data_IF_141822877706
#
_entry.id   IF_141822877706
#
_cell.length_a   1.000
_cell.length_b   1.000
_cell.length_c   1.000
_cell.angle_alpha   90.00
_cell.angle_beta   90.00
_cell.angle_gamma   90.00
#
_symmetry.space_group_name_H-M   'P 1'
#
loop_
_entity.id
_entity.type
_entity.pdbx_description
1 polymer ?
#
# COMPACT_ATOMS: atom_id res chain seq x y z
N UNK A 1 53.47 52.73 26.60
CA UNK A 1 53.52 51.82 27.35
C UNK A 1 52.80 50.96 27.36
N UNK A 2 52.58 49.11 27.16
CA UNK A 2 51.60 48.72 27.87
C UNK A 2 50.19 48.28 26.93
N UNK A 3 50.03 47.82 25.48
CA UNK A 3 49.84 46.46 25.18
C UNK A 3 48.86 46.08 26.09
N UNK A 4 47.32 45.96 25.46
CA UNK A 4 46.87 44.70 25.54
C UNK A 4 45.69 44.52 24.25
N UNK A 5 46.10 43.35 23.35
CA UNK A 5 45.04 43.16 22.30
C UNK A 5 44.65 41.94 23.28
N UNK A 6 43.34 42.29 23.02
CA UNK A 6 41.57 40.75 23.01
C UNK A 6 41.31 40.67 21.51
N UNK A 7 42.05 39.41 21.09
CA UNK A 7 41.00 38.76 19.86
C UNK A 7 39.92 38.22 20.23
N UNK A 8 39.10 39.41 19.54
CA UNK A 8 37.43 38.55 19.17
C UNK A 8 38.04 37.43 18.46
N UNK A 9 37.84 36.28 18.16
CA UNK A 9 37.33 35.27 18.08
C UNK A 9 36.16 35.18 16.84
N UNK A 10 36.39 35.33 15.54
CA UNK A 10 35.57 34.83 14.76
C UNK A 10 35.07 33.15 14.51
N UNK A 11 34.15 32.67 15.94
CA UNK A 11 33.37 31.77 15.20
C UNK A 11 32.89 30.95 14.45
N UNK A 12 33.34 30.92 13.15
CA UNK A 12 32.39 30.16 12.24
C UNK A 12 31.56 28.90 12.60
N UNK A 13 30.37 29.66 12.97
CA UNK A 13 29.60 28.00 13.15
C UNK A 13 28.82 27.47 12.13
N UNK A 14 29.79 26.62 11.54
CA UNK A 14 29.46 25.62 10.46
C UNK A 14 28.55 24.33 11.13
N UNK A 15 27.50 24.80 10.68
CA UNK A 15 26.23 23.95 10.89
C UNK A 15 26.24 22.68 10.00
N UNK A 16 26.09 21.63 10.47
CA UNK A 16 26.39 20.52 9.48
C UNK A 16 25.14 20.47 8.12
N UNK A 17 25.57 20.62 7.34
CA UNK A 17 24.10 20.58 6.40
C UNK A 17 23.98 18.51 6.09
N UNK A 18 23.23 18.07 7.46
CA UNK A 18 22.94 17.04 7.16
C UNK A 18 21.50 17.05 5.96
N UNK A 19 22.22 15.92 5.42
CA UNK A 19 21.09 16.34 3.87
C UNK A 19 19.66 16.20 3.91
N UNK A 20 18.53 16.39 3.67
CA UNK A 20 17.52 16.57 3.17
C UNK A 20 17.37 15.77 1.99
N UNK A 21 17.05 14.51 2.80
CA UNK A 21 16.59 12.97 1.46
C UNK A 21 14.90 13.68 1.09
N UNK A 22 15.13 14.11 -0.02
CA UNK A 22 13.62 14.70 -0.24
C UNK A 22 12.73 13.32 -1.16
N UNK A 23 12.04 12.57 -0.09
CA UNK A 23 10.95 11.60 -0.68
C UNK A 23 10.03 12.30 -1.51
N UNK A 24 10.69 11.65 -2.61
CA UNK A 24 9.66 12.46 -3.80
C UNK A 24 8.12 11.84 -3.34
N UNK A 25 7.03 12.58 -3.34
CA UNK A 25 6.05 12.24 -3.14
C UNK A 25 5.25 11.92 -4.85
N UNK A 26 5.17 10.49 -5.19
CA UNK A 26 5.10 9.90 -6.95
C UNK A 26 3.26 10.28 -6.19
N UNK A 27 2.52 11.13 -7.38
CA UNK A 27 1.11 11.42 -7.70
C UNK A 27 0.38 9.93 -7.79
N UNK A 28 -0.32 9.39 -7.12
CA UNK A 28 -1.19 8.38 -6.99
C UNK A 28 -2.66 8.61 -8.34
N UNK A 29 -2.01 7.55 -8.94
CA UNK A 29 -3.37 7.47 -10.45
C UNK A 29 -4.26 6.44 -9.86
N UNK A 30 -5.69 6.71 -10.08
CA UNK A 30 -6.64 5.59 -10.05
C UNK A 30 -6.58 4.32 -11.08
N UNK A 31 -6.81 3.32 -10.72
CA UNK A 31 -7.05 1.98 -11.88
C UNK A 31 -8.75 2.00 -12.18
N UNK A 32 -9.04 1.19 -13.08
CA UNK A 32 -10.52 1.17 -13.42
C UNK A 32 -10.06 -0.57 -12.74
N UNK A 33 -9.75 -1.30 -12.59
CA UNK A 33 -10.08 -2.16 -11.13
C UNK A 33 -8.94 -3.08 -10.91
N UNK A 34 -9.01 -3.74 -9.72
CA UNK A 34 -7.64 -4.53 -9.00
C UNK A 34 -8.01 -6.21 -9.35
N UNK A 35 -6.41 -6.30 -9.44
CA UNK A 35 -6.42 -7.73 -9.44
C UNK A 35 -5.95 -8.34 -8.45
N UNK A 36 -6.35 -9.36 -7.58
CA UNK A 36 -6.37 -9.71 -6.83
C UNK A 36 -5.87 -11.33 -7.10
N UNK A 37 -5.38 -11.39 -6.03
CA UNK A 37 -5.07 -13.38 -5.67
C UNK A 37 -5.90 -13.56 -4.97
N UNK A 38 -6.72 -14.85 -4.00
CA UNK A 38 -6.82 -15.78 -3.20
C UNK A 38 -6.26 -17.07 -2.93
N UNK A 39 -5.90 -17.93 -2.05
CA UNK A 39 -5.34 -18.91 -1.69
C UNK A 39 -6.12 -19.36 -0.41
N UNK A 40 -6.10 -20.76 -1.16
CA UNK A 40 -6.93 -22.01 0.00
C UNK A 40 -5.64 -22.21 0.60
N UNK A 41 -5.21 -21.39 2.17
CA UNK A 41 -4.05 -22.05 3.28
C UNK A 41 -3.70 -23.66 3.49
N UNK A 42 -5.64 -24.13 2.89
CA UNK A 42 -5.26 -25.48 3.57
C UNK A 42 -4.49 -26.96 2.51
N UNK A 43 -4.49 -26.09 1.29
CA UNK A 43 -4.37 -27.44 0.02
C UNK A 43 -3.37 -26.53 -0.60
N UNK A 44 -3.54 -25.25 -0.76
CA UNK A 44 -2.43 -24.62 -1.60
C UNK A 44 -2.64 -24.02 -2.85
N UNK A 45 -4.20 -24.63 -3.08
CA UNK A 45 -4.65 -23.75 -4.25
C UNK A 45 -4.89 -22.36 -4.53
N UNK A 46 -4.59 -21.54 -5.51
CA UNK A 46 -4.61 -20.19 -5.64
C UNK A 46 -5.60 -19.96 -7.13
N UNK A 47 -6.23 -18.56 -7.23
CA UNK A 47 -6.95 -18.66 -8.11
C UNK A 47 -6.41 -17.11 -8.23
N UNK A 48 -6.66 -15.75 -9.15
CA UNK A 48 -6.39 -14.75 -9.43
C UNK A 48 -7.92 -14.25 -10.22
N UNK A 49 -8.13 -12.81 -9.96
CA UNK A 49 -9.53 -12.51 -10.08
C UNK A 49 -9.15 -10.77 -10.63
N UNK A 50 -9.71 -10.55 -11.49
CA UNK A 50 -9.69 -9.22 -11.95
C UNK A 50 -11.40 -8.43 -11.58
N UNK A 51 -11.51 -7.53 -10.53
CA UNK A 51 -12.44 -6.94 -10.41
C UNK A 51 -12.23 -5.49 -10.56
N UNK A 52 -13.57 -4.98 -11.32
CA UNK A 52 -13.73 -3.53 -11.84
C UNK A 52 -13.66 -2.88 -10.28
N UNK A 53 -13.35 -1.69 -9.88
CA UNK A 53 -13.54 -0.85 -8.53
C UNK A 53 -14.87 -0.31 -9.01
N UNK A 54 -15.80 -0.79 -7.76
CA UNK A 54 -16.99 -0.47 -7.28
C UNK A 54 -17.63 -1.46 -7.51
N UNK A 55 -17.03 -2.63 -7.88
CA UNK A 55 -17.84 -4.27 -7.50
C UNK A 55 -17.14 -4.94 -6.94
N UNK A 56 -17.76 -6.31 -6.99
CA UNK A 56 -18.19 -7.13 -6.22
C UNK A 56 -17.50 -8.32 -6.86
N UNK A 57 -16.72 -9.65 -6.49
CA UNK A 57 -16.80 -10.79 -6.86
C UNK A 57 -16.41 -12.03 -5.73
N UNK A 58 -16.86 -13.17 -5.80
CA UNK A 58 -16.70 -14.25 -4.59
C UNK A 58 -15.19 -15.02 -5.56
N UNK A 59 -14.72 -15.14 -4.13
CA UNK A 59 -13.17 -15.89 -4.70
C UNK A 59 -13.41 -17.19 -3.16
N UNK A 60 -13.32 -18.17 -3.31
CA UNK A 60 -13.37 -19.50 -2.82
C UNK A 60 -14.22 -19.45 -2.01
N UNK A 61 -14.90 -18.64 -1.80
CA UNK A 61 -16.78 -18.35 -0.94
C UNK A 61 -16.34 -17.20 0.26
N UNK A 62 -15.42 -16.37 -0.24
CA UNK A 62 -15.58 -14.96 0.31
C UNK A 62 -16.25 -13.80 -0.91
N UNK A 63 -16.93 -12.83 -0.43
CA UNK A 63 -17.35 -11.96 -1.00
C UNK A 63 -16.31 -10.76 -0.98
N UNK A 64 -15.47 -10.34 -2.40
CA UNK A 64 -14.75 -9.60 -1.73
C UNK A 64 -15.09 -8.09 -2.90
N UNK A 65 -15.24 -7.14 -2.00
CA UNK A 65 -15.50 -5.81 -2.79
C UNK A 65 -14.30 -4.74 -2.97
N UNK A 66 -14.18 -4.27 -4.17
CA UNK A 66 -12.96 -3.35 -4.52
C UNK A 66 -13.87 -1.93 -4.52
N UNK A 67 -13.21 -0.85 -3.91
CA UNK A 67 -13.74 0.19 -3.22
C UNK A 67 -12.81 1.35 -4.50
N UNK A 68 -11.18 0.99 -3.95
CA UNK A 68 -10.75 1.60 -4.92
C UNK A 68 -9.21 0.71 -4.82
N UNK A 69 -8.98 1.32 -5.95
CA UNK A 69 -7.13 1.18 -6.51
C UNK A 69 -6.39 1.91 -7.12
N UNK A 70 -4.93 2.07 -6.48
CA UNK A 70 -4.30 2.88 -7.10
C UNK A 70 -2.86 3.06 -7.24
N UNK A 71 -2.31 3.22 -7.54
CA UNK A 71 -0.82 3.07 -8.60
C UNK A 71 -0.01 4.59 -8.70
N UNK A 72 1.37 4.25 -8.36
CA UNK A 72 2.04 5.71 -9.23
C UNK A 72 1.85 6.14 -10.39
N UNK A 73 1.58 7.34 -10.48
CA UNK A 73 1.65 7.66 -11.93
C UNK A 73 2.63 7.82 -12.50
N UNK A 74 3.98 8.11 -12.02
CA UNK A 74 4.79 8.20 -12.66
C UNK A 74 5.39 6.61 -13.04
N UNK A 75 5.31 5.56 -11.92
CA UNK A 75 4.99 4.08 -12.71
C UNK A 75 4.31 3.07 -12.38
N UNK A 76 3.12 3.22 -13.54
CA UNK A 76 2.50 2.06 -13.53
C UNK A 76 2.18 0.79 -13.12
N UNK A 77 3.24 0.22 -13.28
CA UNK A 77 3.89 -1.03 -12.70
C UNK A 77 4.11 -1.18 -11.49
N UNK A 78 4.30 0.20 -10.55
CA UNK A 78 4.72 0.18 -9.61
C UNK A 78 3.86 0.00 -8.67
N UNK A 79 4.03 0.06 -6.89
CA UNK A 79 3.53 -0.80 -5.94
C UNK A 79 2.13 -0.33 -6.08
N UNK A 80 1.08 -1.52 -6.15
CA UNK A 80 -0.14 -1.11 -5.91
C UNK A 80 -1.05 -0.91 -4.86
N UNK A 81 -2.00 -0.25 -4.53
CA UNK A 81 -2.68 -0.03 -3.15
C UNK A 81 -4.42 -0.30 -3.28
N UNK A 82 -5.00 -1.18 -2.77
CA UNK A 82 -6.51 -1.19 -2.93
C UNK A 82 -7.33 -1.13 -1.64
N UNK A 83 -8.41 -0.43 -1.52
CA UNK A 83 -9.53 -0.51 -0.45
C UNK A 83 -10.26 -1.58 -0.80
N UNK A 84 -10.44 -2.31 0.09
CA UNK A 84 -11.15 -3.94 -0.14
C UNK A 84 -12.02 -3.94 1.34
N UNK A 85 -13.23 -4.61 1.02
CA UNK A 85 -14.27 -4.97 1.73
C UNK A 85 -14.31 -6.40 1.80
N UNK A 86 -13.89 -7.00 2.82
CA UNK A 86 -14.48 -8.80 2.42
C UNK A 86 -14.86 -9.51 3.27
N UNK A 87 -16.02 -10.08 3.06
CA UNK A 87 -16.76 -10.93 4.19
C UNK A 87 -17.54 -12.18 3.90
N UNK A 88 -17.80 -13.32 4.28
CA UNK A 88 -18.67 -14.26 3.93
C UNK A 88 -19.86 -14.18 3.11
N UNK A 89 -20.41 -14.98 2.28
CA UNK A 89 -21.51 -14.63 1.56
C UNK A 89 -22.63 -14.76 2.17
N UNK A 90 -23.29 -13.77 2.40
CA UNK A 90 -24.29 -14.39 3.52
C UNK A 90 -24.37 -13.45 5.04
N UNK A 91 -23.36 -13.76 5.50
CA UNK A 91 -22.75 -13.28 6.71
C UNK A 91 -22.52 -11.09 6.70
N UNK A 92 -23.21 -10.71 7.49
CA UNK A 92 -22.46 -9.07 7.71
C UNK A 92 -21.36 -9.37 8.31
N UNK A 93 -20.45 -10.22 8.99
CA UNK A 93 -19.32 -10.42 9.40
C UNK A 93 -18.28 -9.89 8.55
N UNK A 94 -17.47 -8.60 8.64
CA UNK A 94 -16.49 -8.50 7.64
C UNK A 94 -15.28 -8.69 8.57
N UNK A 95 -14.60 -9.56 7.46
CA UNK A 95 -13.10 -10.58 7.67
C UNK A 95 -11.95 -9.17 7.25
N UNK A 96 -12.07 -8.47 6.51
CA UNK A 96 -11.15 -7.70 5.96
C UNK A 96 -12.04 -6.00 5.88
N UNK A 97 -11.49 -5.04 6.15
CA UNK A 97 -12.00 -3.49 5.32
C UNK A 97 -10.70 -2.91 5.32
N UNK A 98 -9.83 -2.03 4.43
CA UNK A 98 -9.03 -1.49 4.57
C UNK A 98 -8.66 -1.42 3.29
N UNK A 99 -7.15 -0.44 3.38
CA UNK A 99 -5.95 -0.33 2.48
C UNK A 99 -5.29 -1.57 2.52
N UNK A 100 -4.89 -2.11 1.17
CA UNK A 100 -4.05 -3.39 1.54
C UNK A 100 -2.77 -2.72 0.09
N UNK A 101 -1.66 -3.28 0.50
CA UNK A 101 -0.05 -2.97 -0.17
C UNK A 101 0.12 -4.33 -1.16
N UNK A 102 0.17 -4.16 -2.22
CA UNK A 102 0.25 -5.26 -3.23
C UNK A 102 1.50 -6.23 -2.81
N UNK A 103 2.82 -5.31 -2.15
CA UNK A 103 4.03 -5.20 -2.09
C UNK A 103 4.30 -5.73 -1.00
N UNK A 104 3.49 -5.66 0.54
CA UNK A 104 3.13 -5.78 1.88
C UNK A 104 2.01 -6.26 2.30
N UNK A 105 1.46 -7.11 1.75
CA UNK A 105 -0.08 -7.30 2.12
C UNK A 105 -0.15 -7.68 3.62
N UNK A 106 0.74 -8.26 4.23
CA UNK A 106 1.02 -8.89 5.62
C UNK A 106 1.06 -7.69 6.64
N UNK A 107 1.11 -6.44 6.18
CA UNK A 107 1.23 -4.60 7.07
C UNK A 107 -0.50 -4.83 7.96
N UNK A 108 -0.95 -5.27 6.56
CA UNK A 108 -3.20 -5.24 7.34
C UNK A 108 -3.66 -7.03 6.46
N UNK A 109 -3.60 -8.10 7.24
CA UNK A 109 -3.40 -9.27 6.57
C UNK A 109 -5.16 -9.32 6.93
N UNK A 110 -5.51 -10.05 5.33
CA UNK A 110 -7.00 -10.53 5.79
C UNK A 110 -7.08 -11.91 7.23
N UNK A 111 -7.66 -11.46 8.24
CA UNK A 111 -8.17 -12.42 9.17
C UNK A 111 -9.31 -13.73 9.03
N UNK A 112 -8.63 -14.59 8.00
CA UNK A 112 -9.88 -15.52 7.61
C UNK A 112 -9.46 -16.72 8.20
N UNK A 113 -9.86 -17.84 8.45
CA UNK A 113 -9.73 -19.37 9.12
C UNK A 113 -8.51 -19.78 8.28
N UNK A 114 -9.28 -20.10 6.64
CA UNK A 114 -8.90 -20.61 5.93
C UNK A 114 -8.45 -20.38 4.50
N UNK A 115 -9.36 -19.06 3.85
CA UNK A 115 -8.79 -18.31 2.65
C UNK A 115 -7.73 -17.39 2.69
N UNK A 116 -7.03 -16.90 1.82
CA UNK A 116 -6.74 -15.63 2.05
C UNK A 116 -6.78 -14.80 0.93
N UNK A 117 -7.01 -13.61 0.79
CA UNK A 117 -7.25 -12.55 -0.69
C UNK A 117 -6.04 -11.69 -0.77
N UNK A 118 -5.21 -11.41 -1.74
CA UNK A 118 -4.35 -10.15 -1.66
C UNK A 118 -4.21 -8.80 -2.69
N UNK A 119 -4.04 -8.22 -2.61
CA UNK A 119 -3.91 -7.19 -4.25
C UNK A 119 -2.59 -7.61 -5.11
N UNK A 120 -2.69 -7.59 -6.06
CA UNK A 120 -1.36 -8.35 -6.73
C UNK A 120 -0.94 -6.74 -7.18
N UNK A 121 -1.89 -6.37 -8.08
CA UNK A 121 -2.16 -4.98 -9.09
C UNK A 121 -3.06 -4.15 -9.41
N UNK A 122 -3.27 -2.72 -9.55
CA UNK A 122 -4.65 -1.98 -10.51
C UNK A 122 -4.01 -2.42 -11.86
N UNK A 123 -5.26 -2.75 -12.66
CA UNK A 123 -5.34 -2.35 -14.43
C UNK A 123 -6.17 -0.90 -14.30
N UNK A 124 -5.47 -0.38 -15.59
CA UNK A 124 -5.96 1.18 -16.16
C UNK A 124 -6.30 0.77 -17.10
N UNK A 125 -6.62 -0.33 -17.67
CA UNK A 125 -7.77 -0.61 -19.14
C UNK A 125 -8.48 -1.54 -19.10
#
# INVERSE_FOLDING_TARGET
MKRLAAALAAGLLALPAWGQEQVAQSSAAQGTAAVLRALDKVNGHSMDAEIAVGSSAEMFGLLVTVSDCRYPAENPTGDAYAFLTVRNPGDSAVQFEGWMIASSPALNPLDHSRYDVWVIRCSSS
#
